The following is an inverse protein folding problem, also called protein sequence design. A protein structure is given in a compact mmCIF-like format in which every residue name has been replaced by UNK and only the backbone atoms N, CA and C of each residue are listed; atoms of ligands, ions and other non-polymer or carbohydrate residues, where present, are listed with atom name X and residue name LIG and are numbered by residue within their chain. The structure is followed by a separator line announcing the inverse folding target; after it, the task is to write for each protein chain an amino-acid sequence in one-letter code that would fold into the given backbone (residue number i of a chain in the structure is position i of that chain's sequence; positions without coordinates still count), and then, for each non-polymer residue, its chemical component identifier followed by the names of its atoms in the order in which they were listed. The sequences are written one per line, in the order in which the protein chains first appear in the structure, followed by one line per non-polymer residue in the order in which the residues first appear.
data_IF_076287935099
#
_entry.id   IF_076287935099
#
_cell.length_a   1.000
_cell.length_b   1.000
_cell.length_c   1.000
_cell.angle_alpha   90.00
_cell.angle_beta   90.00
_cell.angle_gamma   90.00
#
_symmetry.space_group_name_H-M   'P 1'
#
loop_
_entity.id
_entity.type
_entity.pdbx_description
1 polymer ?
#
# COMPACT_ATOMS: atom_id res chain seq x y z
N UNK A 1 23.42 16.20 4.67
CA UNK A 1 23.68 14.66 4.97
C UNK A 1 23.66 14.50 3.31
N UNK A 2 24.85 13.81 2.87
CA UNK A 2 24.93 13.84 1.05
C UNK A 2 24.57 12.57 0.49
N UNK A 3 24.07 12.23 -0.77
CA UNK A 3 23.14 11.12 -0.91
C UNK A 3 23.43 10.03 -0.82
N UNK A 4 25.13 9.89 -0.89
CA UNK A 4 26.01 8.67 -0.46
C UNK A 4 25.41 7.63 1.12
N UNK A 5 25.49 8.88 1.94
CA UNK A 5 25.18 8.22 3.44
C UNK A 5 23.83 7.51 3.61
N UNK A 6 22.90 8.08 2.67
CA UNK A 6 21.48 7.79 2.95
C UNK A 6 20.99 6.71 2.07
N UNK A 7 21.71 6.20 0.86
CA UNK A 7 22.14 4.51 0.14
C UNK A 7 22.13 4.11 1.29
N UNK A 8 23.69 4.05 1.55
CA UNK A 8 24.38 3.10 2.65
C UNK A 8 23.37 2.87 3.51
N UNK A 9 22.69 3.80 4.47
CA UNK A 9 22.56 3.53 6.10
C UNK A 9 20.97 2.37 5.41
N UNK A 10 20.06 2.65 4.02
CA UNK A 10 19.21 1.54 3.34
C UNK A 10 19.49 0.60 3.09
N UNK A 11 20.69 0.21 2.69
CA UNK A 11 21.46 -0.71 2.18
C UNK A 11 21.23 -1.86 3.63
N UNK A 12 21.79 -1.07 4.92
CA UNK A 12 21.74 -1.79 5.72
C UNK A 12 20.54 -2.43 6.04
N UNK A 13 19.40 -2.10 5.67
CA UNK A 13 18.13 -2.45 6.05
C UNK A 13 17.70 -3.45 5.33
N UNK A 14 18.03 -3.40 3.84
CA UNK A 14 17.55 -4.54 3.30
C UNK A 14 17.06 -6.29 3.60
N UNK A 15 18.44 -6.54 4.26
CA UNK A 15 18.30 -7.76 4.70
C UNK A 15 17.20 -8.29 5.66
N UNK A 16 16.23 -7.44 6.44
CA UNK A 16 15.40 -6.81 7.27
C UNK A 16 13.89 -6.97 6.67
N UNK A 17 14.00 -6.27 5.07
CA UNK A 17 12.93 -5.62 4.12
C UNK A 17 12.72 -7.23 3.43
N UNK A 18 13.98 -8.13 3.10
CA UNK A 18 14.07 -9.24 2.36
C UNK A 18 13.03 -10.20 3.60
N UNK A 19 13.71 -10.24 4.45
CA UNK A 19 12.55 -11.00 5.80
C UNK A 19 11.37 -10.57 5.49
N UNK A 20 11.40 -9.66 5.60
CA UNK A 20 9.83 -9.01 6.05
C UNK A 20 8.96 -9.33 4.95
N UNK A 21 9.26 -9.09 3.27
CA UNK A 21 8.91 -9.93 2.16
C UNK A 21 8.53 -10.85 2.15
N UNK A 22 9.20 -12.11 2.58
CA UNK A 22 9.19 -13.28 2.78
C UNK A 22 7.85 -13.79 3.65
N UNK A 23 7.82 -13.07 4.75
CA UNK A 23 7.24 -13.48 5.59
C UNK A 23 5.37 -13.16 4.96
N UNK A 24 5.51 -11.66 4.45
CA UNK A 24 4.61 -11.21 3.34
C UNK A 24 3.65 -12.40 2.34
N UNK A 25 5.36 -12.81 1.38
CA UNK A 25 4.53 -13.97 0.54
C UNK A 25 3.95 -15.23 1.19
N UNK A 26 4.45 -15.36 1.78
CA UNK A 26 3.79 -16.58 2.66
C UNK A 26 2.71 -16.58 3.21
N UNK A 27 2.36 -14.92 3.94
CA UNK A 27 1.07 -15.03 4.26
C UNK A 27 -0.25 -14.75 3.36
N UNK A 28 0.65 -14.19 1.91
CA UNK A 28 -0.56 -13.90 0.90
C UNK A 28 -0.92 -15.58 0.67
N UNK A 29 0.14 -16.33 -0.14
CA UNK A 29 -0.53 -18.02 -0.39
C UNK A 29 -0.95 -18.55 0.73
N UNK A 30 -1.15 -18.49 2.27
CA UNK A 30 -1.60 -18.61 2.84
C UNK A 30 -2.49 -18.59 2.88
N UNK A 31 -3.18 -17.25 2.88
CA UNK A 31 -4.63 -16.63 2.93
C UNK A 31 -5.71 -17.16 1.70
N UNK A 32 -4.74 -17.09 0.60
CA UNK A 32 -5.54 -17.01 -0.73
C UNK A 32 -5.30 -18.47 -0.72
N UNK A 33 -4.58 -19.54 -0.28
CA UNK A 33 -4.99 -21.26 -0.28
C UNK A 33 -6.04 -21.41 0.59
N UNK A 34 -6.39 -21.03 1.69
CA UNK A 34 -7.11 -21.28 2.85
C UNK A 34 -8.54 -20.54 2.31
N UNK A 35 -8.74 -19.03 1.65
CA UNK A 35 -10.00 -18.80 0.89
C UNK A 35 -10.43 -19.31 -0.45
N UNK A 36 -9.26 -20.15 -1.22
CA UNK A 36 -9.36 -20.75 -2.24
C UNK A 36 -9.96 -19.53 -3.28
N UNK A 37 -9.54 -18.35 -3.39
CA UNK A 37 -9.87 -17.26 -3.92
C UNK A 37 -8.94 -16.09 -3.83
N UNK A 38 -8.80 -15.55 -4.95
CA UNK A 38 -7.75 -13.93 -4.71
C UNK A 38 -7.04 -14.44 -6.15
N UNK A 39 -6.03 -13.24 -5.98
CA UNK A 39 -4.82 -12.73 -7.39
C UNK A 39 -3.64 -12.92 -6.44
N UNK A 40 -2.71 -14.09 -6.20
CA UNK A 40 -1.45 -14.48 -5.93
C UNK A 40 -0.62 -13.40 -6.86
N UNK A 41 -0.25 -13.31 -7.84
CA UNK A 41 0.55 -12.98 -9.08
C UNK A 41 1.32 -11.50 -8.54
N UNK A 42 0.24 -10.63 -9.13
CA UNK A 42 -0.12 -9.51 -8.77
C UNK A 42 -0.25 -8.65 -7.31
N UNK A 43 -0.29 -9.78 -6.38
CA UNK A 43 -0.01 -9.91 -4.89
C UNK A 43 1.27 -9.35 -4.46
N UNK A 44 1.82 -10.37 -4.94
CA UNK A 44 3.42 -11.34 -4.38
C UNK A 44 4.37 -10.29 -5.09
N UNK A 45 4.05 -9.65 -6.54
CA UNK A 45 5.12 -8.78 -7.23
C UNK A 45 5.11 -7.62 -7.12
N UNK A 46 4.60 -6.91 -6.20
CA UNK A 46 4.33 -6.37 -5.74
C UNK A 46 4.97 -5.80 -4.26
N UNK A 47 5.52 -6.57 -3.60
CA UNK A 47 5.76 -6.62 -2.19
C UNK A 47 7.31 -5.83 -2.18
N UNK A 48 7.94 -5.58 -2.87
CA UNK A 48 9.21 -5.21 -2.78
C UNK A 48 8.94 -3.83 -2.91
N UNK A 49 7.90 -3.27 -4.22
CA UNK A 49 7.83 -1.94 -3.88
C UNK A 49 6.65 -1.35 -3.10
N UNK A 50 6.04 -2.04 -2.27
CA UNK A 50 5.72 -1.28 -1.43
C UNK A 50 6.69 -1.59 -0.20
N UNK A 51 7.20 -2.56 0.01
CA UNK A 51 8.12 -2.56 1.27
C UNK A 51 8.65 -0.89 1.31
N UNK A 52 9.55 -1.03 0.24
CA UNK A 52 10.52 0.46 -0.26
C UNK A 52 9.42 1.31 -0.13
N UNK A 53 8.51 1.53 -0.84
CA UNK A 53 7.47 3.18 0.09
C UNK A 53 7.32 3.39 1.25
N UNK A 54 6.78 2.02 1.93
CA UNK A 54 6.83 2.39 3.25
C UNK A 54 7.62 2.89 4.36
N UNK A 55 8.88 1.55 3.93
CA UNK A 55 9.86 1.91 4.97
C UNK A 55 11.38 2.78 4.82
N UNK A 56 11.70 3.03 3.13
CA UNK A 56 12.59 4.14 3.21
C UNK A 56 12.27 5.05 3.74
N UNK A 57 11.27 5.66 3.60
CA UNK A 57 10.77 6.74 4.41
C UNK A 57 10.44 7.93 2.92
N UNK A 58 10.44 7.22 1.81
CA UNK A 58 9.52 8.32 0.72
C UNK A 58 8.73 8.14 0.67
N UNK A 59 7.88 7.96 1.62
CA UNK A 59 6.71 7.99 2.08
C UNK A 59 6.31 8.25 2.96
N UNK A 60 5.76 9.39 3.51
CA UNK A 60 5.50 9.93 5.10
C UNK A 60 4.28 9.22 5.26
N UNK A 61 4.02 8.49 6.35
CA UNK A 61 2.88 8.12 7.29
C UNK A 61 3.20 7.97 8.38
N UNK A 62 2.13 7.11 9.03
CA UNK A 62 2.53 6.85 10.29
C UNK A 62 1.07 5.43 10.65
N UNK A 63 2.16 4.47 10.63
CA UNK A 63 0.99 3.08 11.11
C UNK A 63 -0.04 2.98 12.20
N UNK A 64 0.36 4.03 13.20
CA UNK A 64 -0.54 4.22 13.76
C UNK A 64 -1.90 5.27 13.98
N UNK A 65 -1.62 5.95 12.89
CA UNK A 65 -2.60 6.89 12.32
C UNK A 65 -2.53 7.54 10.97
N UNK A 66 -2.84 6.09 9.98
CA UNK A 66 -2.54 5.80 8.88
C UNK A 66 -3.70 6.89 8.09
N UNK A 67 -4.84 7.65 8.65
CA UNK A 67 -5.55 8.62 8.68
C UNK A 67 -5.27 9.77 8.62
N UNK A 68 -3.81 10.29 9.02
CA UNK A 68 -3.15 11.60 9.02
C UNK A 68 -3.52 12.39 8.24
N UNK A 69 -3.89 13.77 8.85
CA UNK A 69 -4.58 14.36 6.92
C UNK A 69 -3.42 14.98 6.12
N UNK A 70 -2.43 15.22 6.61
CA UNK A 70 -1.12 15.79 5.80
C UNK A 70 -0.23 14.16 5.69
N UNK A 71 0.02 13.62 5.91
CA UNK A 71 0.70 12.22 5.48
C UNK A 71 0.52 11.77 3.80
N UNK A 72 1.29 11.56 3.54
CA UNK A 72 1.61 11.18 1.95
C UNK A 72 0.13 10.04 1.68
N UNK A 73 0.05 9.82 0.14
CA UNK A 73 -1.45 9.09 0.06
C UNK A 73 -0.98 7.90 -0.50
N UNK A 74 -1.42 6.87 -0.26
CA UNK A 74 -1.34 5.45 -0.89
C UNK A 74 -3.01 4.81 -1.68
N UNK A 75 -2.92 4.77 -2.99
CA UNK A 75 -4.14 4.41 -3.71
C UNK A 75 -3.28 2.70 -4.46
N UNK A 76 -4.13 1.80 -3.65
CA UNK A 76 -3.72 0.43 -4.57
C UNK A 76 -5.02 0.47 -5.86
N UNK A 77 -4.38 1.32 -6.88
CA UNK A 77 -4.62 1.08 -8.42
C UNK A 77 -5.26 -0.08 -8.73
N UNK A 78 -4.55 -1.34 -8.57
CA UNK A 78 -4.85 -2.44 -8.75
C UNK A 78 -5.74 -2.96 -7.44
N UNK A 79 -6.69 -2.36 -7.40
CA UNK A 79 -7.66 -3.00 -5.87
C UNK A 79 -7.66 -4.40 -5.87
N UNK A 80 -7.83 -5.60 -6.92
CA UNK A 80 -8.27 -6.72 -6.40
C UNK A 80 -6.20 -7.62 -6.14
N UNK A 81 -5.18 -6.88 -6.02
CA UNK A 81 -4.33 -7.38 -5.34
C UNK A 81 -4.09 -6.13 -3.62
N UNK A 82 -5.46 -6.63 -3.58
CA UNK A 82 -5.77 -6.12 -1.84
C UNK A 82 -4.83 -6.91 -0.70
N UNK A 83 -4.87 -8.44 -1.49
CA UNK A 83 -4.16 -9.14 -0.08
C UNK A 83 -2.25 -8.66 0.13
N UNK A 84 -1.68 -8.15 -1.07
CA UNK A 84 -0.58 -7.15 -0.82
C UNK A 84 -0.78 -6.55 0.26
N UNK A 85 -1.51 -5.28 1.01
CA UNK A 85 -1.47 -4.38 1.42
C UNK A 85 -2.19 -4.82 2.73
N UNK A 86 -2.99 -5.94 3.17
CA UNK A 86 -3.45 -6.97 4.35
C UNK A 86 -2.33 -7.51 4.58
N UNK A 87 -1.57 -7.81 3.73
CA UNK A 87 -0.55 -8.99 4.67
C UNK A 87 0.76 -8.16 5.11
N UNK A 88 0.78 -7.27 4.33
CA UNK A 88 1.92 -6.03 5.27
C UNK A 88 1.41 -5.55 5.74
N UNK A 89 0.40 -5.15 5.86
CA UNK A 89 0.04 -4.39 7.53
C UNK A 89 -0.10 -5.42 8.24
N UNK A 90 -0.29 -6.62 7.94
CA UNK A 90 -0.30 -7.55 9.68
C UNK A 90 1.05 -7.74 10.13
N UNK A 91 2.08 -8.14 9.04
CA UNK A 91 3.44 -8.39 9.30
C UNK A 91 4.12 -7.04 10.01
N UNK A 92 3.74 -5.81 9.82
CA UNK A 92 4.14 -4.68 10.20
C UNK A 92 3.44 -4.17 11.51
N UNK A 93 2.30 -4.46 11.95
CA UNK A 93 1.52 -4.35 13.34
C UNK A 93 1.82 -5.53 14.10
N UNK A 94 2.14 -7.28 13.78
CA UNK A 94 3.00 -7.86 14.44
C UNK A 94 4.08 -7.55 15.10
N UNK A 95 4.72 -7.01 14.11
CA UNK A 95 6.48 -6.51 14.59
C UNK A 95 6.06 -5.67 15.72
N UNK A 96 5.11 -4.55 15.54
CA UNK A 96 5.16 -3.56 16.91
C UNK A 96 4.47 -4.38 17.89
N UNK A 97 3.66 -4.90 17.71
CA UNK A 97 2.69 -6.01 19.22
C UNK A 97 4.13 -6.39 19.83
N UNK A 98 4.89 -7.34 19.25
CA UNK A 98 5.62 -7.93 19.53
C UNK A 98 6.58 -7.29 20.61
N UNK A 99 7.35 -5.89 20.05
CA UNK A 99 8.04 -5.21 20.21
C UNK A 99 8.17 -4.68 21.77
N UNK A 100 6.56 -4.32 21.59
CA UNK A 100 5.69 -3.28 22.43
C UNK A 100 5.46 -4.29 23.86
N UNK A 101 5.19 -5.95 23.16
CA UNK A 101 5.03 -6.83 24.51
C UNK A 101 6.38 -7.03 25.06
N UNK A 102 7.56 -7.22 24.39
CA UNK A 102 8.68 -7.06 25.15
C UNK A 102 9.28 -5.95 25.65
N UNK A 103 9.10 -4.96 25.37
CA UNK A 103 9.96 -3.94 25.67
C UNK A 103 8.84 -2.81 26.77
N UNK A 104 7.84 -2.60 26.72
CA UNK A 104 6.37 -1.86 27.17
C UNK A 104 6.77 -0.46 26.66
N UNK A 105 7.25 -0.21 25.76
CA UNK A 105 7.58 1.21 25.02
C UNK A 105 6.63 1.51 24.12
N UNK A 106 5.89 2.52 24.78
CA UNK A 106 4.94 3.67 23.87
C UNK A 106 4.95 3.85 22.89
N UNK A 107 6.18 3.71 22.07
CA UNK A 107 6.45 3.75 20.81
C UNK A 107 6.19 3.08 19.72
N UNK A 108 5.78 2.16 20.23
CA UNK A 108 5.38 0.63 19.54
C UNK A 108 3.90 0.25 19.87
N UNK A 109 3.68 0.94 20.70
CA UNK A 109 1.93 0.92 21.11
C UNK A 109 1.17 1.32 20.04
N UNK A 110 0.31 0.50 19.61
CA UNK A 110 -0.86 0.25 18.50
C UNK A 110 -1.95 0.67 18.77
N UNK A 111 -2.87 1.33 17.85
CA UNK A 111 -4.50 1.48 18.19
C UNK A 111 -5.35 0.65 18.41
N UNK A 112 -6.30 0.18 18.92
CA UNK A 112 -7.21 -0.95 19.36
C UNK A 112 -7.35 -1.55 18.52
N UNK A 113 -7.83 -3.50 18.07
CA UNK A 113 -8.37 -3.75 17.43
C UNK A 113 -9.17 -3.74 16.48
N UNK A 114 -10.09 -2.49 16.88
CA UNK A 114 -10.84 -1.83 15.74
C UNK A 114 -10.62 -1.14 14.37
N UNK A 115 -9.04 -0.66 14.70
CA UNK A 115 -8.16 0.08 13.64
C UNK A 115 -7.23 -0.78 13.11
N UNK A 116 -6.68 -2.07 13.88
CA UNK A 116 -5.31 -2.62 13.56
C UNK A 116 -5.37 -4.03 12.81
N UNK A 117 -4.88 -3.96 11.65
CA UNK A 117 -5.23 -5.18 11.29
C UNK A 117 -4.02 -6.03 11.75
N UNK A 118 -4.47 -7.46 12.16
CA UNK A 118 -3.20 -8.69 12.48
C UNK A 118 -3.78 -9.75 11.65
N UNK A 119 -2.53 -10.57 11.93
CA UNK A 119 -3.12 -11.85 10.44
C UNK A 119 -3.92 -12.43 11.44
N UNK A 120 -4.91 -12.76 12.81
CA UNK A 120 -6.12 -13.14 12.70
C UNK A 120 -6.92 -12.93 11.87
N UNK A 121 -6.97 -11.59 11.28
CA UNK A 121 -8.10 -10.83 9.92
C UNK A 121 -8.11 -11.56 9.18
N UNK A 122 -7.02 -11.95 8.72
CA UNK A 122 -6.49 -12.35 7.22
C UNK A 122 -7.29 -13.85 7.05
N UNK A 123 -7.51 -14.19 7.70
CA UNK A 123 -8.98 -15.46 7.71
C UNK A 123 -10.44 -15.15 7.65
N UNK A 124 -10.24 -13.91 7.94
CA UNK A 124 -11.36 -13.06 6.99
C UNK A 124 -11.73 -12.59 6.03
N UNK A 125 -10.59 -12.88 5.16
CA UNK A 125 -10.56 -12.27 3.59
C UNK A 125 -12.17 -13.02 2.73
N UNK A 126 -12.15 -12.12 2.19
CA UNK A 126 -13.38 -12.67 0.88
C UNK A 126 -14.63 -13.11 1.62
N UNK A 127 -14.79 -12.77 3.56
CA UNK A 127 -15.78 -13.54 4.08
C UNK A 127 -17.17 -11.97 4.17
N UNK A 128 -18.28 -12.36 4.46
CA UNK A 128 -19.53 -11.21 5.19
C UNK A 128 -19.19 -11.05 6.04
N UNK A 129 -18.06 -9.81 6.64
CA UNK A 129 -17.96 -9.20 7.89
C UNK A 129 -16.37 -9.13 8.20
N UNK A 130 -15.93 -9.79 7.06
CA UNK A 130 -14.42 -9.72 6.92
C UNK A 130 -13.55 -8.61 6.45
N UNK A 131 -13.15 -8.98 5.90
CA UNK A 131 -12.20 -7.98 5.23
C UNK A 131 -12.39 -8.28 3.24
N UNK A 132 -12.66 -6.96 2.57
CA UNK A 132 -13.03 -7.21 1.27
C UNK A 132 -12.20 -7.89 0.37
N UNK A 133 -12.64 -7.88 -0.43
CA UNK A 133 -11.78 -8.62 -1.86
C UNK A 133 -11.40 -7.46 -2.25
N UNK A 134 -11.48 -6.50 -2.39
CA UNK A 134 -10.85 -5.36 -3.03
C UNK A 134 -10.88 -4.24 -2.01
N UNK A 135 -9.65 -3.19 -3.04
CA UNK A 135 -9.36 -2.10 -2.11
C UNK A 135 -10.13 -0.99 -1.35
N UNK A 136 -10.56 -1.14 -0.24
CA UNK A 136 -11.51 -0.59 0.61
C UNK A 136 -10.89 0.41 1.74
N UNK A 137 -11.14 1.82 1.56
CA UNK A 137 -10.87 3.06 3.07
C UNK A 137 -11.82 2.46 3.88
N UNK A 138 -11.81 1.58 4.78
CA UNK A 138 -12.84 1.16 6.22
C UNK A 138 -11.92 0.64 7.11
N UNK A 139 -12.17 0.88 8.06
CA UNK A 139 -12.00 0.12 9.20
C UNK A 139 -10.43 0.52 9.31
N UNK A 140 -9.92 -1.07 9.48
CA UNK A 140 -8.46 -1.29 9.61
C UNK A 140 -7.58 -0.78 8.05
N UNK A 141 -8.28 -0.52 7.10
CA UNK A 141 -7.19 -0.11 6.21
C UNK A 141 -7.43 1.65 5.67
N UNK A 142 -6.91 2.23 6.48
CA UNK A 142 -7.86 3.16 6.61
C UNK A 142 -5.89 4.22 5.91
N UNK A 143 -4.77 3.19 5.79
CA UNK A 143 -3.99 3.99 4.83
C UNK A 143 -4.31 3.88 3.07
N UNK A 144 -4.88 3.03 2.87
CA UNK A 144 -5.54 3.32 1.90
C UNK A 144 -6.80 4.63 1.62
N UNK A 145 -6.22 5.37 0.54
CA UNK A 145 -7.53 6.42 0.83
C UNK A 145 -8.63 6.33 -0.64
N UNK A 146 -8.94 5.44 -0.93
CA UNK A 146 -9.82 5.10 -2.55
C UNK A 146 -10.32 3.75 -2.41
N UNK A 147 -11.96 3.53 -2.34
CA UNK A 147 -12.07 1.96 -3.19
C UNK A 147 -11.69 1.83 -4.36
N UNK A 148 -11.30 1.26 -4.83
CA UNK A 148 -10.79 0.65 -5.93
C UNK A 148 -11.13 -1.33 -6.27
N UNK A 149 -11.17 -1.54 -8.05
CA UNK A 149 -11.42 -2.63 -7.84
C UNK A 149 -11.52 -2.87 -9.13
N UNK A 150 -12.38 -2.01 -9.95
CA UNK A 150 -12.12 -2.53 -12.00
C UNK A 150 -11.16 -1.77 -12.12
N UNK A 151 -10.72 -2.26 -13.03
CA UNK A 151 -9.41 -2.30 -13.67
C UNK A 151 -9.48 -0.55 -14.49
N UNK A 152 -8.45 0.22 -14.36
CA UNK A 152 -8.60 1.65 -14.76
C UNK A 152 -8.95 2.53 -14.23
N UNK A 153 -10.06 2.21 -12.61
CA UNK A 153 -10.68 3.41 -12.30
C UNK A 153 -9.97 3.67 -11.02
N UNK A 154 -8.63 3.50 -10.54
CA UNK A 154 -8.26 4.02 -9.53
C UNK A 154 -7.38 4.57 -10.12
N UNK A 155 -6.63 5.16 -11.66
CA UNK A 155 -5.99 5.55 -12.24
C UNK A 155 -6.63 7.23 -11.77
N UNK A 156 -7.90 7.69 -12.49
CA UNK A 156 -8.20 8.95 -12.15
C UNK A 156 -8.31 9.51 -11.10
N UNK A 157 -9.07 8.46 -10.04
CA UNK A 157 -9.21 8.30 -8.48
C UNK A 157 -7.93 8.82 -8.13
N UNK A 158 -6.68 8.89 -8.25
CA UNK A 158 -5.09 9.10 -7.52
C UNK A 158 -4.83 10.16 -8.42
N UNK A 159 -4.91 10.19 -9.23
CA UNK A 159 -4.86 11.56 -10.24
C UNK A 159 -5.49 12.95 -9.53
N UNK A 160 -6.71 12.82 -9.31
CA UNK A 160 -7.73 13.26 -8.47
C UNK A 160 -7.38 14.02 -7.53
N UNK A 161 -7.05 13.31 -6.51
CA UNK A 161 -6.54 12.95 -5.35
C UNK A 161 -5.26 14.38 -5.31
N UNK A 162 -4.40 14.14 -6.00
CA UNK A 162 -3.07 14.81 -6.63
C UNK A 162 -3.42 16.25 -6.92
N UNK A 163 -4.37 16.37 -7.54
CA UNK A 163 -5.23 17.58 -8.18
C UNK A 163 -5.65 18.33 -7.07
N UNK A 164 -6.05 18.00 -6.36
CA UNK A 164 -7.07 18.47 -5.28
C UNK A 164 -6.15 19.12 -4.46
N UNK A 165 -4.99 18.05 -3.74
CA UNK A 165 -4.30 18.12 -3.16
C UNK A 165 -3.23 19.57 -3.52
N UNK A 166 -2.86 19.87 -4.81
CA UNK A 166 -1.91 21.06 -5.25
C UNK A 166 -3.41 22.25 -5.32
N UNK A 167 -4.37 22.25 -5.45
CA UNK A 167 -5.86 23.47 -5.55
C UNK A 167 -5.53 23.89 -4.26
N UNK A 168 -5.29 22.88 -3.35
CA UNK A 168 -5.58 23.22 -1.73
C UNK A 168 -4.51 23.62 -0.61
N UNK A 169 -3.27 24.17 -1.90
CA UNK A 169 -2.05 24.71 -1.30
C UNK A 169 -0.88 23.03 -0.34
N UNK A 170 -1.59 22.11 -0.78
CA UNK A 170 -0.84 21.21 0.54
C UNK A 170 -0.34 20.01 -1.09
N UNK A 171 0.30 20.81 -1.83
CA UNK A 171 1.04 20.03 -3.04
C UNK A 171 2.80 19.27 -2.58
N UNK A 172 2.93 19.71 -1.62
CA UNK A 172 3.73 18.67 -1.13
C UNK A 172 3.40 17.45 -0.45
N UNK A 173 1.99 17.08 -0.37
CA UNK A 173 1.77 15.90 -0.09
C UNK A 173 1.55 14.86 -1.37
N UNK A 174 2.15 13.85 -1.23
CA UNK A 174 2.60 12.96 -2.19
C UNK A 174 1.76 12.08 -2.48
N UNK A 175 1.19 11.46 -3.68
CA UNK A 175 0.26 10.51 -4.07
C UNK A 175 1.03 9.12 -4.38
N UNK A 176 0.86 8.13 -3.79
CA UNK A 176 1.68 7.05 -4.70
C UNK A 176 0.38 5.65 -5.15
N UNK A 177 0.57 5.81 -6.25
CA UNK A 177 -0.61 4.74 -6.97
C UNK A 177 -0.32 3.25 -7.76
N UNK A 178 -0.59 2.64 -6.84
CA UNK A 178 -0.02 1.30 -7.38
C UNK A 178 -1.20 0.43 -8.50
N UNK A 179 -0.25 0.08 -9.27
CA UNK A 179 -0.89 -0.45 -10.64
C UNK A 179 -0.10 -1.95 -11.04
N UNK A 180 -1.09 -2.64 -12.11
CA UNK A 180 -0.40 -3.46 -13.07
C UNK A 180 -0.52 -2.99 -14.22
N UNK A 181 0.64 -3.78 -15.18
CA UNK A 181 0.92 -2.98 -16.78
C UNK A 181 -0.70 -3.23 -17.35
N UNK A 182 -1.25 -4.47 -16.69
CA UNK A 182 -3.04 -4.44 -17.29
C UNK A 182 -4.11 -3.73 -17.37
N UNK A 183 -3.77 -2.94 -16.16
CA UNK A 183 -4.36 -1.86 -15.99
C UNK A 183 -4.53 -0.51 -16.62
N UNK A 184 -3.30 -0.19 -17.70
CA UNK A 184 -2.65 0.94 -18.33
C UNK A 184 -3.33 0.60 -19.58
N UNK A 185 -4.05 -0.72 -20.05
CA UNK A 185 -4.34 -0.42 -21.13
C UNK A 185 -5.87 -0.22 -21.41
N UNK A 186 -6.58 0.32 -19.83
CA UNK A 186 -7.76 0.87 -19.80
C UNK A 186 -7.49 2.21 -20.37
N UNK A 187 -8.74 3.47 -21.41
CA UNK A 187 -8.34 4.37 -21.54
C UNK A 187 -8.27 5.30 -20.72
N UNK A 188 -8.67 4.89 -19.59
CA UNK A 188 -8.92 6.09 -18.45
C UNK A 188 -7.21 6.24 -17.76
N UNK A 189 -6.85 5.02 -17.98
CA UNK A 189 -5.27 5.42 -17.62
C UNK A 189 -4.70 6.00 -18.80
N UNK A 190 -4.73 5.71 -19.90
CA UNK A 190 -4.22 7.02 -20.84
C UNK A 190 -4.49 8.41 -20.50
N UNK A 191 -5.95 9.02 -20.09
CA UNK A 191 -6.00 10.12 -20.09
C UNK A 191 -5.82 10.60 -18.75
N UNK A 192 -5.36 9.82 -18.18
CA UNK A 192 -4.92 10.11 -17.10
C UNK A 192 -3.32 10.59 -16.65
N UNK A 193 -2.91 9.63 -17.52
CA UNK A 193 -1.35 10.64 -17.91
C UNK A 193 -0.86 11.36 -18.47
N UNK A 194 -2.17 11.67 -19.94
CA UNK A 194 -1.84 13.12 -20.59
C UNK A 194 -2.56 14.39 -19.39
N UNK A 195 -3.47 13.94 -18.69
CA UNK A 195 -4.18 15.15 -17.67
C UNK A 195 -3.16 15.61 -16.90
N UNK A 196 -2.49 14.20 -15.43
CA UNK A 196 -1.51 14.64 -15.04
C UNK A 196 -0.14 15.17 -15.23
N UNK A 197 0.56 14.77 -16.56
CA UNK A 197 1.17 15.86 -17.70
C UNK A 197 0.93 17.25 -17.52
N UNK A 198 -0.42 17.42 -18.25
CA UNK A 198 -1.10 18.96 -19.07
C UNK A 198 -1.58 19.81 -17.84
N UNK A 199 -1.95 19.04 -16.07
CA UNK A 199 -1.94 19.59 -15.48
C UNK A 199 -0.79 19.72 -14.20
N UNK A 200 0.66 19.27 -14.61
CA UNK A 200 1.90 19.44 -13.80
C UNK A 200 1.99 18.53 -12.31
N UNK A 201 0.86 17.38 -12.01
CA UNK A 201 0.97 16.78 -11.07
C UNK A 201 2.36 15.44 -10.78
N UNK A 202 3.05 16.69 -10.34
CA UNK A 202 4.28 16.28 -9.76
C UNK A 202 4.65 15.74 -8.70
N UNK A 203 3.53 15.87 -7.37
CA UNK A 203 3.30 15.18 -6.68
C UNK A 203 2.44 13.41 -6.64
N UNK A 204 2.02 13.45 -7.56
CA UNK A 204 1.56 11.56 -8.34
C UNK A 204 2.82 10.80 -8.74
N UNK A 205 2.85 10.02 -8.13
CA UNK A 205 4.07 8.63 -8.71
C UNK A 205 2.91 7.89 -8.76
N UNK A 206 3.01 7.45 -9.73
CA UNK A 206 2.65 6.01 -10.75
C UNK A 206 3.76 4.84 -10.40
N UNK A 207 3.66 4.05 -9.70
CA UNK A 207 4.29 2.75 -9.61
C UNK A 207 3.87 1.48 -10.42
N UNK A 208 3.95 1.13 -11.31
CA UNK A 208 3.77 -0.09 -12.32
C UNK A 208 4.19 -1.21 -12.12
N UNK A 209 3.95 -2.46 -11.95
CA UNK A 209 4.52 -3.51 -11.58
C UNK A 209 4.34 -4.58 -12.90
N UNK A 210 5.36 -3.85 -13.70
CA UNK A 210 5.95 -5.02 -15.47
C UNK A 210 5.84 -6.03 -15.04
N UNK A 211 4.98 -7.01 -14.91
CA UNK A 211 5.30 -8.64 -15.03
C UNK A 211 4.88 -9.74 -16.24
N UNK A 212 4.43 -8.61 -16.73
CA UNK A 212 3.83 -10.09 -18.24
C UNK A 212 2.99 -10.49 -17.75
N UNK A 213 2.30 -10.33 -17.19
CA UNK A 213 0.79 -11.12 -16.66
C UNK A 213 -0.16 -9.87 -16.73
N UNK A 214 -1.30 -9.67 -18.03
CA UNK A 214 -2.58 -9.28 -17.91
C UNK A 214 -3.68 -10.54 -17.79
N UNK A 215 -4.32 -10.60 -16.55
CA UNK A 215 -5.78 -10.64 -17.02
C UNK A 215 -6.78 -9.98 -17.69
#
# INVERSE_FOLDING_TARGET
MTGDNTVSALEAEFVYWEKTKDLVDQLIDLILNYRQSGHPGGSRSKVHALLVTLLSGVMRWDIRRPEKRFGDRLVLVAGHTIPLVYCTLAVLNEALRVKYQQTGDERYRLPGPERTLYWEDLLGFRRLGGLPGHAEMAGKTLLLKFNTGPTGHGAPAAAGEALALKRAGAGGVKVFAFEGEAGLTAGAAHEVMNSAWGLALDNLFYVVDWNDFGI
#
